data_IF_012922068568
#
_entry.id   IF_012922068568
#
_cell.length_a   1.000
_cell.length_b   1.000
_cell.length_c   1.000
_cell.angle_alpha   90.00
_cell.angle_beta   90.00
_cell.angle_gamma   90.00
#
_symmetry.space_group_name_H-M   'P 1'
#
loop_
_entity.id
_entity.type
_entity.pdbx_description
1 polymer ?
#
# COMPACT_ATOMS: atom_id res chain seq x y z
N UNK A 1 -21.97 28.18 -30.79
CA UNK A 1 -20.96 28.94 -30.07
C UNK A 1 -19.99 27.99 -30.15
N UNK A 2 -19.15 28.55 -30.71
CA UNK A 2 -17.67 27.21 -30.90
C UNK A 2 -16.60 27.47 -30.08
N UNK A 3 -15.81 26.59 -29.94
CA UNK A 3 -14.88 26.29 -28.81
C UNK A 3 -14.17 27.43 -28.78
N UNK A 4 -13.63 27.94 -29.87
CA UNK A 4 -12.97 29.25 -29.85
C UNK A 4 -12.73 30.63 -29.11
N UNK A 5 -14.12 30.65 -29.31
CA UNK A 5 -14.73 31.93 -28.62
C UNK A 5 -14.31 31.87 -27.45
N UNK A 6 -14.88 30.89 -26.51
CA UNK A 6 -14.38 31.09 -25.47
C UNK A 6 -13.05 30.78 -24.80
N UNK A 7 -12.42 30.21 -25.43
CA UNK A 7 -10.86 30.24 -25.22
C UNK A 7 -10.26 31.90 -25.04
N UNK A 8 -10.91 32.69 -26.46
CA UNK A 8 -10.27 33.99 -26.36
C UNK A 8 -11.12 35.54 -25.25
N UNK A 9 -12.33 34.58 -24.64
CA UNK A 9 -12.64 35.25 -23.42
C UNK A 9 -12.49 35.38 -22.14
N UNK A 10 -11.31 34.24 -22.20
CA UNK A 10 -10.12 33.47 -21.10
C UNK A 10 -9.23 34.17 -21.03
N UNK A 11 -8.53 34.46 -22.29
CA UNK A 11 -7.22 35.37 -22.33
C UNK A 11 -7.23 37.04 -22.21
N UNK A 12 -8.06 37.12 -22.02
CA UNK A 12 -8.55 38.66 -21.78
C UNK A 12 -9.10 39.36 -21.00
N UNK A 13 -9.07 38.50 -19.93
CA UNK A 13 -9.29 38.68 -18.44
C UNK A 13 -8.40 39.77 -17.94
N UNK A 14 -7.89 41.17 -17.49
CA UNK A 14 -7.23 41.59 -16.62
C UNK A 14 -7.22 40.64 -15.15
N UNK A 15 -6.09 40.75 -14.77
CA UNK A 15 -5.85 40.62 -12.76
C UNK A 15 -6.25 41.63 -12.47
N UNK A 16 -7.78 41.53 -11.68
CA UNK A 16 -8.10 42.89 -11.37
C UNK A 16 -7.47 42.43 -9.64
N UNK A 17 -6.48 43.70 -9.54
CA UNK A 17 -6.05 43.65 -7.82
C UNK A 17 -6.92 44.42 -7.65
N UNK A 18 -8.61 44.81 -7.92
CA UNK A 18 -9.08 45.30 -6.78
C UNK A 18 -10.20 44.00 -6.56
N UNK A 19 -10.56 43.19 -7.38
CA UNK A 19 -11.03 41.91 -6.71
C UNK A 19 -10.63 41.29 -5.27
N UNK A 20 -8.91 41.42 -5.09
CA UNK A 20 -7.94 40.54 -4.33
C UNK A 20 -8.23 41.57 -2.88
N UNK A 21 -8.30 42.72 -3.51
CA UNK A 21 -8.15 43.60 -2.40
C UNK A 21 -9.29 43.51 -1.40
N UNK A 22 -10.39 43.60 -2.29
CA UNK A 22 -11.75 43.02 -1.51
C UNK A 22 -12.29 42.29 -0.66
N UNK A 23 -11.62 40.94 -1.81
CA UNK A 23 -11.18 39.51 -0.85
C UNK A 23 -10.96 39.81 0.62
N UNK A 24 -9.60 40.41 0.01
CA UNK A 24 -8.95 40.44 2.09
C UNK A 24 -10.17 41.56 2.89
N UNK A 25 -10.41 42.83 2.89
CA UNK A 25 -11.10 43.10 3.32
C UNK A 25 -12.49 42.45 4.24
N UNK A 26 -12.79 41.75 3.34
CA UNK A 26 -14.12 40.69 3.74
C UNK A 26 -13.58 39.51 4.55
N UNK A 27 -12.52 39.50 4.55
CA UNK A 27 -11.61 38.36 5.29
C UNK A 27 -11.52 39.28 6.55
N UNK A 28 -10.92 40.71 6.74
CA UNK A 28 -10.22 41.31 8.03
C UNK A 28 -11.97 41.43 8.64
N UNK A 29 -12.83 41.92 8.03
CA UNK A 29 -14.08 42.34 8.36
C UNK A 29 -14.82 40.82 9.48
N UNK A 30 -14.10 39.81 8.48
CA UNK A 30 -14.80 38.18 9.67
C UNK A 30 -13.77 38.40 10.76
N UNK A 31 -12.75 38.73 10.82
CA UNK A 31 -12.05 38.46 12.01
C UNK A 31 -12.03 39.75 13.05
N UNK A 32 -12.69 40.64 12.46
CA UNK A 32 -12.76 42.00 13.72
C UNK A 32 -13.82 41.52 14.59
N UNK A 33 -15.12 40.91 14.09
CA UNK A 33 -16.53 40.42 14.74
C UNK A 33 -16.54 39.65 15.68
N UNK A 34 -14.42 38.96 16.33
CA UNK A 34 -14.82 38.42 17.60
C UNK A 34 -14.58 38.69 18.51
N UNK A 35 -15.04 39.57 19.44
CA UNK A 35 -15.36 39.65 21.08
C UNK A 35 -16.16 38.33 21.93
N UNK A 36 -15.37 37.90 23.02
CA UNK A 36 -15.81 36.58 23.25
C UNK A 36 -16.46 36.87 24.56
N UNK A 37 -18.35 36.54 24.00
CA UNK A 37 -19.24 36.03 24.61
C UNK A 37 -19.36 34.38 25.19
N UNK A 38 -19.33 34.36 26.79
CA UNK A 38 -19.62 33.00 26.99
C UNK A 38 -20.87 32.62 27.25
N UNK A 39 -21.01 31.24 26.45
CA UNK A 39 -22.06 30.22 26.97
C UNK A 39 -22.16 29.37 25.86
N UNK A 40 -22.42 27.58 26.59
CA UNK A 40 -22.35 27.08 26.19
C UNK A 40 -23.56 25.86 25.16
N UNK A 41 -23.23 25.80 23.68
CA UNK A 41 -24.78 24.95 23.31
C UNK A 41 -23.64 23.82 22.22
N UNK A 42 -23.50 22.58 23.12
CA UNK A 42 -22.80 21.84 22.19
C UNK A 42 -22.86 21.21 20.82
N UNK A 43 -24.34 21.82 20.16
CA UNK A 43 -25.04 21.20 18.57
C UNK A 43 -24.42 22.30 17.78
N UNK A 44 -24.14 23.36 17.85
CA UNK A 44 -23.78 24.45 16.51
C UNK A 44 -22.69 24.13 16.86
N UNK A 45 -21.56 23.20 17.07
CA UNK A 45 -20.23 22.84 16.92
C UNK A 45 -19.98 21.99 15.65
N UNK A 46 -21.41 21.02 15.99
CA UNK A 46 -21.31 20.27 14.65
C UNK A 46 -21.17 20.46 12.96
N UNK A 47 -22.63 21.70 13.46
CA UNK A 47 -22.78 22.05 11.86
C UNK A 47 -21.76 23.14 11.33
N UNK A 48 -20.90 23.94 11.75
CA UNK A 48 -19.76 24.71 11.70
C UNK A 48 -18.53 23.62 11.38
N UNK A 49 -18.35 22.43 11.75
CA UNK A 49 -17.40 21.83 11.20
C UNK A 49 -17.87 20.95 10.08
N UNK A 50 -18.76 20.52 9.66
CA UNK A 50 -19.48 20.26 8.36
C UNK A 50 -19.27 20.98 7.22
N UNK A 51 -19.74 22.14 7.75
CA UNK A 51 -19.66 23.29 6.34
C UNK A 51 -18.57 23.70 6.10
N UNK A 52 -17.70 23.71 7.04
CA UNK A 52 -15.79 24.11 7.05
C UNK A 52 -15.49 22.87 5.85
N UNK A 53 -15.69 21.43 6.00
CA UNK A 53 -15.00 20.25 5.15
C UNK A 53 -15.78 20.92 4.41
N UNK A 54 -16.99 21.24 3.81
CA UNK A 54 -17.53 21.27 2.67
C UNK A 54 -16.68 22.15 1.82
N UNK A 55 -16.31 23.43 2.14
CA UNK A 55 -16.11 24.28 1.67
C UNK A 55 -14.28 23.95 1.43
N UNK A 56 -13.77 23.23 2.71
CA UNK A 56 -12.13 23.02 2.13
C UNK A 56 -12.15 22.22 0.95
N UNK A 57 -13.52 21.25 0.75
CA UNK A 57 -13.35 19.98 -0.44
C UNK A 57 -13.84 20.80 -1.64
N UNK A 58 -14.71 22.04 -1.56
CA UNK A 58 -14.98 22.88 -2.95
C UNK A 58 -13.52 23.40 -3.35
N UNK A 59 -12.95 24.32 -2.05
CA UNK A 59 -11.67 24.60 -2.20
C UNK A 59 -10.10 23.74 -3.49
N UNK A 60 -10.53 23.13 -2.69
CA UNK A 60 -9.37 21.95 -3.17
C UNK A 60 -9.08 21.97 -4.94
N UNK A 61 -10.60 21.75 -5.11
CA UNK A 61 -11.13 21.46 -6.84
C UNK A 61 -11.18 22.74 -7.71
N UNK A 62 -10.47 23.97 -7.03
CA UNK A 62 -10.53 24.90 -7.77
C UNK A 62 -8.87 25.48 -8.31
N UNK A 63 -8.63 26.40 -8.62
CA UNK A 63 -7.39 26.41 -9.18
C UNK A 63 -6.43 27.15 -7.92
N UNK A 64 -6.85 28.37 -7.17
CA UNK A 64 -6.32 28.78 -5.64
C UNK A 64 -6.08 27.77 -4.87
N UNK A 65 -6.99 26.20 -4.60
CA UNK A 65 -7.00 25.45 -3.83
C UNK A 65 -5.83 24.37 -4.15
N UNK A 66 -5.57 24.71 -5.15
CA UNK A 66 -4.29 23.71 -5.19
C UNK A 66 -2.83 24.51 -4.51
N UNK A 67 -2.82 26.27 -4.70
CA UNK A 67 -1.64 27.06 -4.25
C UNK A 67 -1.87 26.39 -2.24
N UNK A 68 -3.19 26.63 -1.85
CA UNK A 68 -3.24 26.60 -0.57
C UNK A 68 -2.81 24.65 0.09
N UNK A 69 -3.00 23.53 -0.92
CA UNK A 69 -2.34 22.22 -0.53
C UNK A 69 -0.66 22.44 -0.99
N UNK A 70 -0.63 22.96 -1.73
CA UNK A 70 1.20 23.16 -1.95
C UNK A 70 1.60 24.16 -1.16
N UNK A 71 1.02 24.85 -0.08
CA UNK A 71 1.31 25.97 1.26
C UNK A 71 1.54 24.60 2.11
N UNK A 72 0.31 24.26 2.55
CA UNK A 72 0.72 22.99 3.80
C UNK A 72 1.74 22.29 3.28
N UNK A 73 1.72 21.58 1.63
CA UNK A 73 3.07 20.59 1.89
C UNK A 73 3.70 21.36 1.91
N UNK A 74 4.44 22.23 1.69
CA UNK A 74 5.68 23.04 1.76
C UNK A 74 5.81 23.20 3.18
N UNK A 75 4.95 23.41 4.23
CA UNK A 75 5.44 23.40 5.67
C UNK A 75 5.48 22.18 6.25
N UNK A 76 4.76 20.60 5.95
CA UNK A 76 4.95 19.61 6.14
C UNK A 76 6.41 18.69 5.41
N UNK A 77 7.13 19.60 4.93
CA UNK A 77 8.23 19.40 4.30
C UNK A 77 8.52 18.24 3.13
N UNK A 78 7.22 18.23 2.69
CA UNK A 78 6.89 18.06 1.21
C UNK A 78 7.39 18.37 -0.05
N UNK A 79 8.84 17.50 -0.36
CA UNK A 79 9.19 18.26 -2.09
C UNK A 79 8.50 18.45 -2.84
N UNK A 80 8.79 19.02 -3.83
CA UNK A 80 7.68 19.50 -4.78
C UNK A 80 7.56 18.12 -5.36
N UNK A 81 5.87 18.27 -5.57
CA UNK A 81 5.83 16.37 -6.57
C UNK A 81 5.93 16.66 -7.51
N UNK A 82 6.96 15.79 -8.30
CA UNK A 82 7.35 15.61 -9.39
C UNK A 82 6.23 15.00 -10.24
N UNK A 83 5.89 15.67 -11.33
CA UNK A 83 4.81 15.50 -12.42
C UNK A 83 4.97 14.27 -13.26
N UNK A 84 6.39 13.09 -13.21
CA UNK A 84 6.40 11.90 -13.85
C UNK A 84 7.61 11.18 -13.06
N UNK A 85 7.33 10.34 -12.72
CA UNK A 85 8.21 9.00 -12.24
C UNK A 85 9.56 8.94 -13.10
N UNK A 86 10.57 9.80 -13.05
CA UNK A 86 12.01 9.37 -13.63
C UNK A 86 13.19 9.00 -12.89
N UNK A 87 12.63 8.67 -11.90
CA UNK A 87 13.93 7.70 -10.73
C UNK A 87 13.26 7.37 -9.55
N UNK A 88 13.33 6.21 -8.83
CA UNK A 88 13.00 5.40 -7.74
C UNK A 88 13.76 6.35 -6.54
N UNK A 89 13.95 6.53 -5.23
CA UNK A 89 14.93 6.66 -4.35
C UNK A 89 15.68 5.98 -3.72
N UNK A 90 15.30 5.00 -4.12
CA UNK A 90 16.05 3.75 -4.05
C UNK A 90 16.40 2.66 -5.23
N UNK A 91 17.54 2.10 -5.09
CA UNK A 91 17.98 1.04 -6.01
C UNK A 91 17.03 0.08 -5.88
N UNK A 92 16.91 -1.04 -7.31
CA UNK A 92 16.32 -2.21 -7.23
C UNK A 92 14.53 -1.81 -8.45
N UNK A 93 13.44 -2.55 -7.87
CA UNK A 93 12.69 -2.55 -9.41
C UNK A 93 11.52 -2.64 -8.81
N UNK A 94 10.44 -1.92 -8.59
CA UNK A 94 9.42 -1.91 -8.22
C UNK A 94 8.28 -2.14 -8.84
N UNK A 95 7.43 -3.14 -8.72
CA UNK A 95 5.99 -4.08 -8.78
C UNK A 95 4.87 -3.27 -8.60
N UNK A 96 3.97 -3.34 -9.42
CA UNK A 96 2.50 -2.51 -9.40
C UNK A 96 1.83 -3.27 -9.75
N UNK A 97 0.48 -3.71 -9.96
CA UNK A 97 -0.61 -4.63 -10.35
C UNK A 97 -2.09 -3.81 -10.43
N UNK A 98 -2.67 -3.83 -10.85
CA UNK A 98 -4.44 -3.42 -10.88
C UNK A 98 -4.86 -3.96 -12.59
N UNK A 99 -5.73 -3.09 -12.38
CA UNK A 99 -6.82 -3.14 -13.77
C UNK A 99 -6.35 -2.55 -15.31
N UNK A 100 -4.99 -2.19 -15.21
CA UNK A 100 -3.99 -1.49 -16.29
C UNK A 100 -3.09 -3.08 -16.63
N UNK A 101 -3.17 -4.13 -15.84
CA UNK A 101 -2.19 -5.16 -15.59
C UNK A 101 -1.25 -4.68 -14.89
N UNK A 102 -0.06 -5.87 -14.68
CA UNK A 102 1.25 -5.93 -13.88
C UNK A 102 2.19 -5.11 -14.72
N UNK A 103 3.49 -4.10 -14.09
CA UNK A 103 4.14 -3.46 -14.25
C UNK A 103 5.33 -3.40 -13.37
N UNK A 104 6.62 -3.50 -14.08
CA UNK A 104 7.57 -3.11 -13.58
C UNK A 104 8.16 -1.81 -13.92
N UNK A 105 8.56 -1.35 -12.66
CA UNK A 105 9.58 0.63 -12.47
C UNK A 105 11.25 -0.20 -12.21
N UNK A 106 11.42 0.18 -13.42
CA UNK A 106 12.81 0.30 -12.72
C UNK A 106 13.53 1.65 -12.10
N UNK A 107 15.01 1.44 -11.36
CA UNK A 107 15.30 2.34 -10.35
C UNK A 107 15.75 3.94 -11.70
N UNK A 108 15.59 3.68 -12.63
CA UNK A 108 15.95 5.01 -14.01
C UNK A 108 14.45 5.59 -13.70
N UNK A 109 13.28 4.80 -13.56
CA UNK A 109 12.12 5.27 -13.65
C UNK A 109 11.08 4.50 -15.12
N UNK A 110 11.81 3.73 -15.67
CA UNK A 110 11.70 3.33 -17.13
C UNK A 110 10.43 2.23 -16.72
N UNK A 111 9.58 1.82 -17.37
CA UNK A 111 8.12 1.03 -17.12
C UNK A 111 7.81 0.01 -17.92
N UNK A 112 8.24 -1.00 -17.33
CA UNK A 112 7.39 -2.42 -18.74
C UNK A 112 6.35 -2.92 -17.75
N UNK A 113 5.06 -3.31 -19.01
CA UNK A 113 4.23 -3.90 -18.26
C UNK A 113 4.28 -5.24 -18.70
N UNK A 114 3.95 -5.80 -18.50
CA UNK A 114 4.16 -7.54 -17.92
C UNK A 114 2.88 -8.57 -18.85
N UNK A 115 1.56 -7.38 -18.89
CA UNK A 115 0.65 -8.73 -19.20
C UNK A 115 -0.34 -7.66 -18.19
N UNK A 116 -1.63 -8.37 -18.92
CA UNK A 116 -3.15 -7.81 -18.34
C UNK A 116 -3.13 -8.70 -17.32
N UNK A 117 -2.50 -8.99 -15.90
CA UNK A 117 -2.69 -9.50 -14.62
C UNK A 117 -2.73 -8.39 -13.29
N UNK A 118 -4.08 -8.80 -12.52
CA UNK A 118 -4.37 -7.33 -11.15
C UNK A 118 -4.15 -7.89 -10.66
N UNK A 119 -3.18 -8.97 -10.30
CA UNK A 119 -2.74 -9.35 -9.43
C UNK A 119 -0.97 -9.51 -9.61
N UNK A 120 -0.18 -9.28 -8.80
CA UNK A 120 1.37 -10.14 -9.07
C UNK A 120 1.97 -10.04 -8.07
N UNK A 121 3.06 -10.92 -7.76
CA UNK A 121 4.23 -10.98 -6.57
C UNK A 121 5.50 -11.62 -7.04
N UNK A 122 6.60 -10.63 -6.53
CA UNK A 122 8.12 -11.14 -6.55
C UNK A 122 8.60 -12.35 -6.44
N UNK A 123 9.21 -13.16 -6.94
CA UNK A 123 10.12 -14.38 -6.72
C UNK A 123 10.91 -13.19 -5.96
N UNK A 124 11.60 -14.41 -4.52
CA UNK A 124 12.13 -14.14 -3.75
C UNK A 124 13.30 -13.51 -3.95
N UNK A 125 13.93 -13.36 -4.98
CA UNK A 125 14.87 -12.68 -5.69
C UNK A 125 15.51 -11.90 -6.59
N UNK A 126 13.65 -11.37 -6.88
CA UNK A 126 13.45 -10.74 -8.36
C UNK A 126 13.70 -11.19 -9.73
N UNK A 127 14.04 -12.35 -9.72
CA UNK A 127 14.47 -12.93 -10.95
C UNK A 127 12.64 -13.10 -12.27
N UNK A 128 12.07 -13.56 -11.29
CA UNK A 128 10.97 -13.49 -11.80
C UNK A 128 9.66 -12.64 -11.27
N UNK A 129 8.36 -12.93 -11.64
CA UNK A 129 7.33 -12.57 -11.20
C UNK A 129 5.85 -13.55 -11.63
N UNK A 130 5.20 -13.69 -10.28
CA UNK A 130 4.19 -14.50 -10.69
C UNK A 130 3.15 -13.55 -10.55
N UNK A 131 2.42 -13.40 -11.38
CA UNK A 131 1.13 -12.98 -11.89
C UNK A 131 0.25 -13.76 -12.33
N UNK A 132 -1.45 -13.01 -11.76
CA UNK A 132 -2.89 -14.04 -12.28
C UNK A 132 -3.51 -12.93 -12.41
N UNK A 133 -4.65 -13.66 -13.55
CA UNK A 133 -5.65 -13.49 -14.14
C UNK A 133 -6.69 -14.36 -12.89
N UNK A 134 -8.07 -13.92 -13.34
CA UNK A 134 -9.07 -14.47 -12.46
C UNK A 134 -8.89 -16.51 -12.60
N UNK A 135 -8.33 -16.98 -13.95
CA UNK A 135 -8.54 -18.25 -14.34
C UNK A 135 -7.08 -18.69 -14.62
N UNK A 136 -5.78 -17.71 -14.91
CA UNK A 136 -4.59 -18.21 -15.30
C UNK A 136 -3.77 -17.85 -14.08
N UNK A 137 -2.39 -18.74 -13.64
CA UNK A 137 -1.55 -17.93 -13.43
C UNK A 137 -0.12 -18.32 -13.85
N UNK A 138 0.47 -16.98 -13.81
CA UNK A 138 1.42 -17.12 -14.93
C UNK A 138 2.80 -16.64 -13.95
N UNK A 139 4.21 -17.46 -14.52
CA UNK A 139 5.32 -17.41 -14.42
C UNK A 139 5.99 -16.16 -15.78
N UNK A 140 6.33 -14.60 -15.01
CA UNK A 140 7.36 -13.92 -16.54
C UNK A 140 8.30 -13.68 -15.68
N UNK A 141 9.35 -13.20 -16.75
CA UNK A 141 10.50 -12.62 -16.14
C UNK A 141 9.86 -10.96 -16.27
N UNK A 142 10.87 -10.15 -15.96
CA UNK A 142 10.41 -8.76 -15.19
C UNK A 142 10.58 -8.19 -16.57
N UNK A 143 11.13 -9.21 -17.94
CA UNK A 143 10.80 -8.13 -18.73
C UNK A 143 9.76 -8.57 -19.81
N UNK A 144 8.97 -9.23 -18.92
CA UNK A 144 7.40 -9.55 -19.55
C UNK A 144 7.47 -11.07 -20.62
N UNK A 145 8.36 -11.45 -20.89
CA UNK A 145 8.59 -12.79 -21.27
C UNK A 145 8.19 -14.26 -20.32
N UNK A 146 6.63 -14.84 -20.71
CA UNK A 146 5.94 -16.15 -19.83
C UNK A 146 6.81 -16.98 -20.12
N UNK A 147 7.26 -17.53 -18.91
CA UNK A 147 8.09 -18.53 -18.63
C UNK A 147 7.35 -20.18 -18.69
N UNK A 148 5.92 -19.91 -18.13
CA UNK A 148 4.99 -20.90 -18.05
C UNK A 148 3.95 -20.97 -17.18
N UNK A 149 2.54 -20.79 -17.74
CA UNK A 149 1.06 -20.80 -17.52
C UNK A 149 0.43 -22.28 -17.10
N UNK A 150 -0.46 -21.55 -15.87
CA UNK A 150 -1.36 -22.72 -15.06
C UNK A 150 -2.67 -22.40 -15.20
N UNK A 151 -3.57 -23.24 -15.59
CA UNK A 151 -5.40 -22.55 -15.97
C UNK A 151 -5.71 -23.42 -14.02
N UNK A 152 -6.23 -22.30 -13.25
CA UNK A 152 -7.07 -22.74 -12.31
C UNK A 152 -8.06 -21.33 -12.25
N UNK A 153 -9.25 -22.32 -11.70
CA UNK A 153 -10.67 -21.25 -11.43
C UNK A 153 -10.44 -20.26 -10.25
N UNK A 154 -10.87 -18.61 -10.53
CA UNK A 154 -10.78 -17.93 -9.23
C UNK A 154 -9.59 -17.69 -8.46
N UNK A 155 -8.47 -17.69 -9.18
CA UNK A 155 -7.06 -17.29 -8.55
C UNK A 155 -6.83 -15.96 -7.43
N UNK A 156 -6.64 -16.10 -6.39
CA UNK A 156 -6.36 -15.03 -5.98
C UNK A 156 -5.07 -15.33 -5.16
N UNK A 157 -4.39 -14.12 -4.91
CA UNK A 157 -3.57 -13.74 -4.19
C UNK A 157 -2.12 -14.54 -4.60
N UNK A 158 -1.52 -14.38 -5.51
CA UNK A 158 -0.68 -15.22 -5.75
C UNK A 158 0.79 -14.67 -4.77
N UNK A 159 1.73 -15.61 -4.29
CA UNK A 159 2.78 -15.23 -3.48
C UNK A 159 3.43 -16.16 -3.50
N UNK A 160 5.39 -15.46 -3.63
CA UNK A 160 6.23 -16.13 -4.67
C UNK A 160 7.07 -16.82 -3.10
N UNK A 161 7.74 -17.43 -2.26
CA UNK A 161 8.94 -17.66 -1.32
C UNK A 161 9.85 -18.73 -1.85
N UNK A 162 10.66 -19.21 -0.96
CA UNK A 162 11.38 -19.80 -1.19
C UNK A 162 13.29 -19.65 -0.80
N UNK A 163 13.38 -20.63 -1.31
CA UNK A 163 15.33 -19.90 -1.75
C UNK A 163 15.43 -19.67 -2.93
N UNK A 164 16.81 -19.69 -3.39
CA UNK A 164 17.08 -19.30 -4.09
C UNK A 164 17.04 -20.22 -5.88
N UNK A 165 17.60 -21.28 -5.34
CA UNK A 165 17.36 -22.57 -6.15
C UNK A 165 16.14 -23.63 -6.23
N UNK A 166 15.30 -23.42 -5.01
CA UNK A 166 13.96 -24.16 -4.58
C UNK A 166 12.83 -22.59 -4.17
N UNK A 167 12.01 -22.83 -4.79
CA UNK A 167 11.19 -22.17 -5.06
C UNK A 167 9.56 -22.54 -4.74
N UNK A 168 8.66 -22.09 -3.91
CA UNK A 168 7.17 -22.66 -4.03
C UNK A 168 6.00 -20.93 -4.47
N UNK A 169 5.09 -21.16 -4.95
CA UNK A 169 4.00 -20.40 -5.26
C UNK A 169 3.09 -20.58 -4.16
N UNK A 170 2.33 -19.93 -3.23
CA UNK A 170 0.91 -20.16 -3.11
C UNK A 170 0.22 -19.13 -3.35
N UNK A 171 -0.96 -19.90 -3.85
CA UNK A 171 -2.29 -18.83 -4.38
C UNK A 171 -3.32 -19.60 -3.59
N UNK A 172 -4.82 -18.88 -3.60
CA UNK A 172 -6.25 -19.27 -3.43
C UNK A 172 -6.62 -19.78 -4.22
N UNK A 173 -7.61 -20.75 -4.28
CA UNK A 173 -8.74 -20.51 -5.56
C UNK A 173 -10.18 -20.93 -4.46
N UNK A 174 -10.59 -19.60 -4.56
CA UNK A 174 -12.15 -19.71 -3.80
C UNK A 174 -11.39 -19.87 -1.83
N UNK A 175 -11.72 -20.69 -1.34
CA UNK A 175 -11.05 -20.23 -0.02
C UNK A 175 -10.02 -22.11 0.21
N UNK A 176 -9.57 -22.62 -1.03
CA UNK A 176 -8.31 -23.41 -0.79
C UNK A 176 -7.12 -23.15 -1.18
N UNK A 177 -6.02 -23.50 -0.57
CA UNK A 177 -4.47 -23.39 -0.58
C UNK A 177 -4.12 -23.82 -1.29
N UNK A 178 -3.60 -23.42 -2.49
CA UNK A 178 -2.70 -24.34 -3.28
C UNK A 178 -1.01 -24.34 -3.37
N UNK A 179 -0.61 -24.94 -3.46
CA UNK A 179 1.16 -24.74 -3.80
C UNK A 179 0.99 -25.53 -5.27
N UNK A 180 2.42 -24.58 -5.16
CA UNK A 180 3.30 -25.01 -6.95
C UNK A 180 4.60 -24.75 -6.31
N UNK A 181 5.33 -25.72 -7.32
CA UNK A 181 6.59 -25.13 -7.12
C UNK A 181 6.91 -23.92 -8.35
N UNK A 182 8.41 -23.44 -8.03
CA UNK A 182 8.65 -22.27 -8.70
C UNK A 182 8.62 -22.24 -10.52
N UNK A 183 8.88 -23.33 -10.56
CA UNK A 183 8.94 -24.06 -12.22
C UNK A 183 7.44 -24.35 -12.86
N UNK A 184 6.62 -24.41 -11.80
CA UNK A 184 5.13 -24.75 -12.52
C UNK A 184 4.73 -25.98 -12.74
N UNK A 185 5.72 -26.90 -11.89
CA UNK A 185 5.13 -28.37 -11.64
C UNK A 185 4.59 -28.85 -10.28
N UNK A 186 3.78 -29.57 -10.49
CA UNK A 186 3.58 -30.38 -8.61
C UNK A 186 2.63 -29.28 -8.17
N UNK A 187 1.66 -28.83 -8.58
CA UNK A 187 0.68 -27.69 -8.63
C UNK A 187 -0.48 -28.96 -7.74
N UNK A 188 -0.56 -28.87 -6.18
CA UNK A 188 -1.44 -29.37 -5.31
C UNK A 188 -2.23 -28.44 -4.73
N UNK A 189 -3.26 -28.58 -4.16
CA UNK A 189 -4.05 -28.49 -3.02
C UNK A 189 -3.30 -29.29 -2.07
N UNK A 190 -3.30 -28.20 -0.44
CA UNK A 190 -2.87 -28.55 0.30
C UNK A 190 -4.05 -29.43 1.25
N UNK A 191 -3.39 -30.95 0.70
CA UNK A 191 -4.52 -31.77 1.46
C UNK A 191 -4.32 -31.74 3.20
N UNK A 192 -5.46 -31.94 3.52
CA UNK A 192 -6.08 -31.80 5.36
C UNK A 192 -5.74 -30.92 5.93
N UNK A 193 -5.53 -29.77 5.02
CA UNK A 193 -5.58 -27.97 5.72
C UNK A 193 -6.37 -27.81 6.02
N UNK A 194 -7.00 -27.12 6.88
CA UNK A 194 -8.48 -26.07 6.77
C UNK A 194 -8.36 -25.31 5.68
N UNK A 195 -9.99 -25.02 4.88
CA UNK A 195 -10.12 -23.83 3.98
C UNK A 195 -9.38 -22.55 4.86
N UNK A 196 -9.23 -21.86 3.92
CA UNK A 196 -8.51 -20.48 3.87
C UNK A 196 -9.50 -19.01 3.83
N UNK A 197 -9.26 -18.05 4.98
CA UNK A 197 -9.86 -16.56 4.56
C UNK A 197 -9.11 -16.27 3.36
N UNK A 198 -10.06 -14.79 2.45
CA UNK A 198 -9.63 -14.47 2.11
C UNK A 198 -8.59 -13.35 2.12
N UNK A 199 -7.67 -13.84 3.19
CA UNK A 199 -6.57 -13.00 3.18
C UNK A 199 -5.35 -13.41 2.85
N UNK A 200 -4.10 -12.78 1.79
CA UNK A 200 -3.15 -13.03 1.36
C UNK A 200 -1.87 -14.01 1.83
N UNK A 201 -1.50 -15.52 1.78
CA UNK A 201 -0.11 -16.00 2.72
C UNK A 201 0.34 -15.10 2.34
N UNK A 202 1.28 -15.50 3.57
CA UNK A 202 2.86 -15.01 3.81
C UNK A 202 3.50 -16.46 4.13
N UNK A 203 4.82 -15.97 2.86
CA UNK A 203 5.89 -16.96 2.95
C UNK A 203 7.28 -16.50 4.08
N UNK A 204 7.30 -17.49 5.18
CA UNK A 204 8.42 -17.25 6.25
C UNK A 204 10.04 -16.79 5.04
N UNK A 205 10.42 -15.51 5.01
CA UNK A 205 11.83 -15.64 4.24
C UNK A 205 12.62 -16.99 4.50
N UNK A 206 13.59 -17.70 4.05
CA UNK A 206 13.72 -18.47 3.97
C UNK A 206 14.96 -18.83 5.25
N UNK A 207 15.32 -19.93 6.47
CA UNK A 207 16.42 -20.21 6.41
C UNK A 207 16.37 -21.37 5.51
N UNK A 208 17.24 -21.53 5.01
CA UNK A 208 18.44 -22.30 3.72
C UNK A 208 17.26 -23.24 3.49
N UNK A 209 16.32 -23.92 4.32
CA UNK A 209 15.85 -25.71 3.69
C UNK A 209 14.48 -25.96 3.85
N UNK A 210 13.46 -24.91 3.89
CA UNK A 210 12.29 -24.99 4.15
C UNK A 210 11.09 -23.91 3.83
N UNK A 211 10.03 -24.59 3.30
CA UNK A 211 8.89 -23.45 2.64
C UNK A 211 8.05 -23.71 4.34
N UNK A 212 8.10 -22.39 4.81
CA UNK A 212 7.12 -22.28 5.75
C UNK A 212 6.17 -21.38 5.70
N UNK A 213 4.91 -21.89 5.27
CA UNK A 213 3.38 -21.02 4.89
C UNK A 213 3.04 -20.30 6.10
N UNK A 214 2.24 -19.10 6.37
CA UNK A 214 1.61 -18.94 7.00
C UNK A 214 0.33 -18.50 6.78
N UNK A 215 -1.18 -18.67 6.63
CA UNK A 215 -2.38 -18.39 5.98
C UNK A 215 -3.09 -18.51 7.35
N UNK A 216 -4.43 -17.49 6.79
CA UNK A 216 -5.31 -17.36 7.79
C UNK A 216 -6.61 -18.61 7.45
N UNK A 217 -7.19 -19.46 8.48
CA UNK A 217 -8.49 -20.40 8.13
C UNK A 217 -9.47 -19.07 7.78
N UNK A 218 -10.72 -19.99 7.46
CA UNK A 218 -12.08 -19.73 6.93
C UNK A 218 -12.78 -19.34 8.67
N UNK A 219 -11.67 -20.03 9.60
CA UNK A 219 -12.06 -19.71 10.93
C UNK A 219 -11.20 -18.65 11.95
N UNK A 220 -11.03 -17.92 11.19
CA UNK A 220 -10.27 -16.57 11.28
C UNK A 220 -8.47 -17.39 12.42
N UNK A 221 -8.40 -18.06 12.08
CA UNK A 221 -7.11 -18.38 12.95
C UNK A 221 -5.11 -18.22 12.18
N UNK A 222 -4.17 -18.30 12.34
CA UNK A 222 -3.20 -17.94 11.35
C UNK A 222 -2.75 -19.55 12.01
N UNK A 223 -2.90 -20.09 11.03
CA UNK A 223 -1.97 -21.83 10.97
C UNK A 223 -0.69 -21.70 9.94
N UNK A 224 0.37 -21.83 10.61
CA UNK A 224 1.59 -21.76 9.69
C UNK A 224 2.26 -23.73 9.63
N UNK A 225 2.40 -23.70 8.44
CA UNK A 225 2.60 -24.89 7.91
C UNK A 225 4.08 -25.14 7.63
N UNK A 226 4.63 -26.42 7.33
CA UNK A 226 5.72 -26.93 6.61
C UNK A 226 4.90 -27.20 5.08
N UNK A 227 5.06 -26.25 3.90
CA UNK A 227 4.65 -26.89 2.46
C UNK A 227 5.28 -27.77 2.12
N UNK A 228 6.40 -28.34 2.09
CA UNK A 228 6.93 -29.48 1.61
C UNK A 228 5.94 -30.66 1.86
N UNK A 229 6.10 -30.67 3.38
CA UNK A 229 5.48 -31.92 4.38
C UNK A 229 4.03 -31.97 4.22
N UNK A 230 3.34 -30.70 4.31
CA UNK A 230 1.89 -30.89 4.37
C UNK A 230 1.49 -30.68 5.97
N UNK A 231 2.23 -30.52 6.62
CA UNK A 231 2.29 -30.45 8.40
C UNK A 231 2.23 -29.41 9.04
N UNK A 232 1.14 -28.79 10.06
CA UNK A 232 1.29 -27.97 10.43
C UNK A 232 2.11 -27.71 11.63
N UNK A 233 2.65 -26.65 11.68
CA UNK A 233 3.70 -26.30 13.02
C UNK A 233 2.97 -26.00 14.55
N UNK A 234 2.18 -24.99 14.15
CA UNK A 234 1.27 -24.31 15.03
C UNK A 234 0.14 -23.86 14.80
N UNK A 235 -0.89 -23.27 15.26
CA UNK A 235 -2.08 -22.66 14.95
C UNK A 235 -2.07 -21.77 16.35
N UNK A 236 -2.76 -20.37 15.77
CA UNK A 236 -2.89 -19.21 17.06
C UNK A 236 -3.84 -19.98 17.31
N UNK A 237 -4.76 -18.95 18.30
CA UNK A 237 -6.57 -18.61 18.47
C UNK A 237 -7.44 -18.03 17.45
N UNK A 238 -8.48 -17.78 17.98
CA UNK A 238 -9.04 -17.05 16.87
C UNK A 238 -8.85 -15.61 16.80
N UNK A 239 -8.71 -14.83 15.69
CA UNK A 239 -8.16 -13.28 16.08
C UNK A 239 -10.18 -12.52 14.57
N UNK A 240 -10.62 -11.88 15.16
CA UNK A 240 -12.05 -11.40 14.94
C UNK A 240 -11.07 -10.08 13.59
N UNK A 241 -11.86 -10.70 12.34
CA UNK A 241 -11.38 -10.19 11.00
C UNK A 241 -10.05 -9.56 10.53
N UNK A 242 -9.11 -11.05 10.73
CA UNK A 242 -8.06 -10.89 9.98
C UNK A 242 -7.89 -10.24 9.20
N UNK A 243 -7.25 -9.19 8.16
CA UNK A 243 -6.70 -8.63 7.35
C UNK A 243 -5.47 -8.75 6.18
N UNK A 244 -3.97 -8.91 7.30
CA UNK A 244 -2.74 -9.16 6.00
C UNK A 244 -1.76 -9.47 7.09
N UNK A 245 -1.23 -10.22 7.01
CA UNK A 245 -0.16 -11.54 7.40
C UNK A 245 1.26 -10.99 6.84
N UNK A 246 2.69 -10.69 7.58
CA UNK A 246 3.80 -10.38 6.73
C UNK A 246 4.89 -11.21 8.11
N UNK A 247 5.63 -11.81 7.51
CA UNK A 247 6.63 -11.89 7.99
C UNK A 247 7.93 -10.94 8.10
N UNK A 248 8.42 -10.79 8.81
CA UNK A 248 9.68 -10.44 9.55
C UNK A 248 10.61 -11.07 8.32
N UNK A 249 11.88 -9.88 7.83
CA UNK A 249 12.77 -10.68 7.13
C UNK A 249 14.07 -11.41 7.48
N UNK A 250 14.37 -11.58 8.84
CA UNK A 250 14.74 -12.49 9.42
C UNK A 250 14.20 -14.20 9.73
N UNK A 251 12.64 -13.81 9.74
CA UNK A 251 11.91 -14.98 9.32
C UNK A 251 11.43 -15.04 11.20
N UNK A 252 11.92 -14.39 12.32
CA UNK A 252 11.18 -14.71 13.41
C UNK A 252 10.07 -14.44 13.95
N UNK A 253 9.68 -13.03 13.42
CA UNK A 253 8.24 -12.76 14.05
C UNK A 253 7.02 -13.26 12.57
N UNK A 254 5.96 -13.34 12.78
CA UNK A 254 5.04 -13.21 11.87
C UNK A 254 3.85 -11.75 12.35
N UNK A 255 3.82 -10.90 11.79
CA UNK A 255 2.20 -10.09 12.31
C UNK A 255 1.18 -10.57 11.35
N UNK A 256 0.20 -10.39 12.34
CA UNK A 256 -1.28 -10.14 11.64
C UNK A 256 -1.55 -8.99 12.12
N UNK A 257 -2.33 -8.65 11.11
CA UNK A 257 -3.67 -7.34 11.65
C UNK A 257 -4.98 -7.74 11.47
N UNK A 258 -5.51 -7.25 12.40
CA UNK A 258 -7.04 -7.39 12.67
C UNK A 258 -7.37 -6.13 12.22
N UNK A 259 -8.89 -6.74 12.83
CA UNK A 259 -9.71 -5.04 13.05
C UNK A 259 -9.32 -4.08 14.48
N UNK A 260 -9.00 -5.10 15.24
CA UNK A 260 -8.95 -4.16 16.64
C UNK A 260 -7.37 -3.80 16.95
N UNK A 261 -6.61 -4.99 16.59
CA UNK A 261 -5.32 -5.19 16.99
C UNK A 261 -4.41 -5.58 16.15
N UNK A 262 -2.79 -5.37 15.91
CA UNK A 262 -1.42 -6.29 15.48
C UNK A 262 -0.98 -7.09 16.53
N UNK A 263 -1.23 -8.51 15.98
CA UNK A 263 -0.61 -9.52 16.98
C UNK A 263 0.72 -9.77 16.48
N UNK A 264 2.03 -10.08 16.92
CA UNK A 264 3.20 -10.66 16.63
C UNK A 264 3.10 -12.00 17.19
N UNK A 265 3.50 -13.04 16.54
CA UNK A 265 3.86 -14.31 17.01
C UNK A 265 5.07 -14.78 16.62
N UNK A 266 5.67 -15.24 17.53
CA UNK A 266 7.10 -15.82 17.59
C UNK A 266 6.88 -16.94 16.68
N UNK A 267 7.53 -17.46 15.58
CA UNK A 267 7.64 -18.14 14.72
C UNK A 267 8.17 -19.43 14.69
N UNK A 268 9.08 -19.76 15.98
CA UNK A 268 8.99 -21.07 16.48
C UNK A 268 8.13 -21.48 17.68
N UNK A 269 7.59 -20.90 18.22
CA UNK A 269 6.80 -21.50 19.37
C UNK A 269 5.37 -20.87 19.13
N UNK A 270 5.34 -19.91 18.11
CA UNK A 270 3.49 -19.11 17.57
C UNK A 270 2.41 -18.70 19.36
N UNK A 271 3.83 -18.17 19.87
CA UNK A 271 3.73 -17.46 21.01
C UNK A 271 3.24 -15.71 21.07
N UNK A 272 2.15 -15.01 21.11
CA UNK A 272 1.46 -14.11 20.87
C UNK A 272 1.95 -13.10 21.56
N UNK A 273 2.03 -11.61 21.04
CA UNK A 273 2.50 -10.65 21.54
C UNK A 273 1.01 -9.58 20.82
N UNK A 274 0.33 -8.88 21.39
CA UNK A 274 -0.82 -8.27 21.17
C UNK A 274 -0.14 -6.14 21.19
N UNK A 275 -0.02 -6.13 20.16
CA UNK A 275 0.09 -4.31 19.92
C UNK A 275 -1.80 -3.57 19.71
N UNK A 276 -1.77 -2.93 20.38
CA UNK A 276 -3.18 -2.44 20.38
C UNK A 276 -3.27 -1.35 19.64
N UNK A 277 -2.93 -1.31 18.06
CA UNK A 277 -3.59 -0.60 17.00
C UNK A 277 -4.61 -0.89 16.44
N UNK A 278 -5.86 -0.15 16.61
CA UNK A 278 -6.99 -0.62 15.63
C UNK A 278 -6.79 -0.06 14.11
N UNK A 279 -7.74 -1.06 13.63
CA UNK A 279 -7.99 -0.07 12.28
C UNK A 279 -6.27 -0.58 11.03
N UNK A 280 -5.89 -0.93 11.17
CA UNK A 280 -4.79 -1.67 10.78
C UNK A 280 -4.96 -2.44 9.09
N UNK A 281 -4.44 -1.92 8.03
CA UNK A 281 -5.16 -2.61 6.60
C UNK A 281 -4.26 -3.38 5.71
N UNK A 282 -2.97 -2.88 6.11
CA UNK A 282 -1.59 -3.70 5.68
C UNK A 282 -0.58 -3.19 6.40
N UNK A 283 0.56 -4.12 6.45
CA UNK A 283 1.81 -4.76 7.67
C UNK A 283 2.94 -4.57 6.62
N UNK A 284 4.15 -4.27 6.86
CA UNK A 284 5.27 -4.56 6.10
C UNK A 284 6.64 -4.44 6.98
N UNK A 285 7.22 -5.20 7.42
CA UNK A 285 8.69 -5.13 8.00
C UNK A 285 9.57 -4.84 6.70
N UNK A 286 10.38 -3.44 7.22
CA UNK A 286 11.75 -3.43 7.21
C UNK A 286 12.71 -4.10 7.03
N UNK A 287 13.88 -4.20 6.23
CA UNK A 287 15.22 -5.42 6.11
C UNK A 287 15.90 -4.93 8.07
N UNK A 288 15.65 -4.16 8.17
CA UNK A 288 16.09 -3.81 9.93
C UNK A 288 15.16 -4.36 11.17
N UNK A 289 14.27 -5.00 10.57
CA UNK A 289 13.02 -5.32 11.56
C UNK A 289 11.94 -4.06 11.97
N UNK A 290 12.04 -3.26 11.59
CA UNK A 290 10.87 -2.33 11.56
C UNK A 290 10.10 -2.57 10.64
N UNK A 291 8.21 -2.41 11.59
CA UNK A 291 6.89 -2.69 11.02
C UNK A 291 6.38 -1.39 10.72
N UNK A 292 6.51 -1.48 9.53
CA UNK A 292 4.94 -0.01 9.02
C UNK A 292 3.52 -0.85 9.03
N UNK A 293 2.95 0.29 9.47
CA UNK A 293 1.39 -0.58 9.72
C UNK A 293 0.46 0.62 9.01
N UNK A 294 -0.16 -0.18 8.21
CA UNK A 294 -0.77 1.33 7.32
C UNK A 294 -2.56 1.18 8.02
N UNK A 295 -3.32 2.40 8.41
CA UNK A 295 -4.34 2.69 8.98
C UNK A 295 -4.85 3.22 7.29
N UNK A 296 -6.09 3.98 7.23
CA UNK A 296 -7.21 4.32 6.30
C UNK A 296 -6.09 5.81 6.00
N UNK A 297 -5.93 6.90 6.82
CA UNK A 297 -5.46 7.98 6.60
C UNK A 297 -3.98 8.47 7.64
N UNK A 298 -2.91 6.95 7.85
CA UNK A 298 -2.04 7.21 8.37
C UNK A 298 -1.03 5.74 8.29
N UNK A 299 0.08 6.00 8.24
CA UNK A 299 1.34 5.33 7.97
C UNK A 299 1.79 5.36 9.41
N UNK A 300 2.03 4.40 10.48
CA UNK A 300 2.50 4.34 11.75
C UNK A 300 4.04 2.96 11.55
N UNK A 301 4.88 3.25 11.98
CA UNK A 301 5.82 3.09 12.45
C UNK A 301 6.32 2.22 13.80
N UNK A 302 6.63 0.71 13.91
CA UNK A 302 6.51 0.29 15.21
C UNK A 302 7.98 -0.07 14.97
N UNK A 303 8.70 0.27 16.17
CA UNK A 303 10.40 0.04 16.07
C UNK A 303 10.55 -0.08 17.87
N UNK A 304 11.32 -1.07 18.53
CA UNK A 304 11.91 -1.30 19.79
C UNK A 304 10.71 -0.97 21.03
N UNK A 305 9.30 -1.60 20.38
CA UNK A 305 7.88 -1.48 21.23
C UNK A 305 7.26 -0.66 21.11
N UNK A 306 7.64 0.01 20.59
CA UNK A 306 7.25 1.91 20.37
C UNK A 306 6.67 1.82 18.97
N UNK A 307 5.14 2.65 19.04
CA UNK A 307 4.70 3.18 17.83
C UNK A 307 4.71 4.60 17.75
N UNK A 308 5.07 4.55 16.49
CA UNK A 308 4.88 6.16 16.32
C UNK A 308 4.16 6.70 14.85
N UNK A 309 3.67 7.87 14.92
CA UNK A 309 3.51 8.08 13.68
C UNK A 309 4.36 8.53 12.44
N UNK A 310 4.50 7.86 11.38
CA UNK A 310 5.30 8.30 10.39
C UNK A 310 4.93 9.04 9.39
N UNK A 311 3.57 9.19 8.86
CA UNK A 311 2.50 10.03 8.09
C UNK A 311 1.75 10.48 8.44
N UNK A 312 1.06 11.05 7.85
CA UNK A 312 -0.60 11.37 8.25
C UNK A 312 -0.73 12.62 6.72
N UNK A 313 -1.36 11.89 5.81
CA UNK A 313 -1.83 13.38 4.88
C UNK A 313 -2.98 14.26 4.97
N UNK A 314 -3.24 15.30 4.56
CA UNK A 314 -4.43 15.91 5.26
C UNK A 314 -5.64 15.90 4.79
N UNK A 315 -5.61 15.05 3.72
CA UNK A 315 -6.67 14.17 2.91
C UNK A 315 -6.49 13.15 2.66
N UNK A 316 -7.84 12.20 2.08
CA UNK A 316 -7.59 10.97 1.25
C UNK A 316 -7.28 9.54 1.77
N UNK A 317 -7.27 8.19 1.64
CA UNK A 317 -7.57 7.62 2.36
C UNK A 317 -5.72 6.61 1.79
N UNK A 318 -5.08 6.33 2.60
CA UNK A 318 -3.90 5.89 1.93
C UNK A 318 -4.21 4.21 1.24
N UNK A 319 -3.32 3.83 0.10
CA UNK A 319 -3.41 2.10 -0.04
C UNK A 319 -2.27 1.10 0.29
N UNK A 320 -1.43 0.66 -0.56
CA UNK A 320 0.01 -0.32 -0.15
C UNK A 320 0.79 0.07 0.76
N UNK A 321 1.38 -0.46 0.97
CA UNK A 321 2.72 -0.35 1.61
C UNK A 321 3.77 -0.95 0.92
N UNK A 322 5.06 -0.83 0.82
CA UNK A 322 6.26 -1.63 0.47
C UNK A 322 7.66 -1.15 0.91
N UNK A 323 8.54 -1.28 1.33
CA UNK A 323 9.39 -1.23 2.00
C UNK A 323 10.68 -1.14 -0.16
N UNK A 324 11.67 -0.13 0.46
CA UNK A 324 12.52 -0.20 -0.68
C UNK A 324 13.55 -1.14 -0.06
N UNK A 325 14.35 -2.08 -1.04
CA UNK A 325 14.98 -2.91 -0.54
C UNK A 325 16.67 -2.38 0.51
N UNK A 326 16.69 -1.65 0.49
CA UNK A 326 17.85 -0.84 1.25
C UNK A 326 16.99 -0.37 3.15
N UNK A 327 15.87 -0.79 2.70
CA UNK A 327 15.18 -0.24 4.07
C UNK A 327 14.67 1.40 4.52
N UNK A 328 15.88 2.36 3.70
CA UNK A 328 15.72 3.92 4.07
C UNK A 328 14.21 4.32 3.58
N UNK A 329 13.44 3.65 2.50
CA UNK A 329 11.85 4.41 2.13
C UNK A 329 11.14 3.34 1.81
N UNK A 330 9.82 4.05 2.38
CA UNK A 330 8.55 3.50 2.37
C UNK A 330 7.58 4.36 1.80
N UNK A 331 7.20 3.29 0.46
CA UNK A 331 6.32 3.95 -0.69
C UNK A 331 4.92 3.25 0.31
N UNK A 332 3.78 4.56 -0.14
CA UNK A 332 2.81 4.85 0.32
C UNK A 332 1.60 4.74 -1.26
N UNK A 333 0.26 4.63 -1.24
CA UNK A 333 -0.75 5.08 -2.33
C UNK A 333 -1.28 6.40 -1.68
N UNK A 334 -1.44 7.30 -2.26
CA UNK A 334 -2.58 8.51 -2.31
C UNK A 334 -3.37 8.64 -3.38
N UNK A 335 -4.37 7.31 -3.67
CA UNK A 335 -4.97 7.44 -4.96
C UNK A 335 -6.32 8.65 -5.07
N UNK A 336 -6.42 9.23 -4.11
CA UNK A 336 -7.15 10.71 -4.17
C UNK A 336 -6.49 11.56 -4.43
N UNK A 337 -5.29 11.74 -4.43
CA UNK A 337 -4.47 12.75 -5.04
C UNK A 337 -3.58 12.34 -6.25
N UNK A 338 -4.07 11.49 -6.71
CA UNK A 338 -3.58 10.48 -7.99
C UNK A 338 -1.92 10.49 -7.56
N UNK A 339 -1.11 10.18 -6.52
CA UNK A 339 0.43 10.17 -6.04
C UNK A 339 0.65 9.06 -5.55
N UNK A 340 2.05 8.57 -5.74
CA UNK A 340 2.84 7.84 -4.62
C UNK A 340 3.54 8.70 -3.58
N UNK A 341 3.63 8.26 -2.85
CA UNK A 341 4.25 8.86 -1.58
C UNK A 341 5.52 8.27 -0.61
N UNK A 342 6.80 8.37 -1.42
CA UNK A 342 7.98 7.94 -0.38
C UNK A 342 8.24 8.77 0.86
N UNK A 343 8.35 7.60 2.06
CA UNK A 343 8.40 8.05 3.05
C UNK A 343 10.01 7.82 3.36
N UNK A 344 10.86 9.14 3.96
CA UNK A 344 12.26 8.59 4.37
C UNK A 344 11.97 8.18 5.78
N UNK A 345 12.49 6.57 6.05
CA UNK A 345 12.20 6.18 7.60
C UNK A 345 13.56 6.19 8.75
N UNK A 346 14.30 6.44 7.96
CA UNK A 346 15.88 6.89 8.89
C UNK A 346 16.95 8.01 7.99
N UNK A 347 17.34 8.81 8.94
CA UNK A 347 18.35 10.05 8.48
C UNK A 347 17.53 11.18 7.98
N UNK A 348 16.40 11.16 8.27
CA UNK A 348 15.87 12.30 8.13
C UNK A 348 14.20 12.02 8.12
N UNK A 349 13.41 13.28 7.71
CA UNK A 349 12.21 13.11 7.32
C UNK A 349 11.67 13.92 5.78
N UNK A 350 12.10 13.32 5.30
CA UNK A 350 11.96 13.48 3.64
C UNK A 350 10.96 12.85 3.28
N UNK A 351 10.15 13.58 2.74
CA UNK A 351 8.48 13.08 1.76
C UNK A 351 8.98 13.39 0.56
N UNK A 352 9.12 12.68 -0.58
CA UNK A 352 9.13 12.93 -1.69
C UNK A 352 7.51 12.37 -2.35
N UNK A 353 6.67 13.11 -3.31
CA UNK A 353 5.47 12.61 -4.02
C UNK A 353 5.70 12.51 -5.34
N UNK A 354 5.24 11.98 -6.02
CA UNK A 354 4.92 11.40 -7.44
C UNK A 354 3.80 11.02 -8.01
N UNK A 355 3.12 12.50 -8.73
CA UNK A 355 1.74 12.74 -9.10
C UNK A 355 1.69 12.25 -10.74
N UNK A 356 0.28 11.96 -10.72
CA UNK A 356 -0.27 11.70 -11.89
C UNK A 356 0.01 9.87 -12.54
N UNK A 357 -0.36 9.40 -11.93
CA UNK A 357 0.18 7.66 -11.63
C UNK A 357 -0.91 7.35 -12.31
N UNK A 358 -1.70 7.73 -12.41
CA UNK A 358 -3.00 6.84 -13.28
C UNK A 358 -2.84 7.39 -14.92
N UNK A 359 -2.22 8.39 -15.18
CA UNK A 359 -1.69 8.71 -16.58
C UNK A 359 -0.27 7.97 -16.94
N UNK A 360 0.63 7.77 -16.12
CA UNK A 360 1.76 6.73 -16.42
C UNK A 360 1.32 5.54 -16.77
N UNK A 361 0.17 4.62 -15.46
CA UNK A 361 -0.11 3.06 -16.09
C UNK A 361 -1.48 3.03 -16.48
N UNK A 362 -2.47 3.91 -16.65
CA UNK A 362 -3.84 3.75 -17.48
C UNK A 362 -4.79 3.60 -16.69
N UNK A 363 -4.48 3.36 -15.16
CA UNK A 363 -5.07 3.55 -13.94
C UNK A 363 -4.15 3.42 -12.77
N UNK A 364 -4.98 3.74 -11.64
CA UNK A 364 -3.81 3.98 -10.62
C UNK A 364 -3.74 2.20 -9.82
N UNK A 365 -2.83 1.96 -10.37
CA UNK A 365 -2.00 0.39 -9.92
C UNK A 365 -1.82 0.46 -8.74
N UNK A 366 -2.12 -0.84 -7.71
CA UNK A 366 -1.45 -1.34 -6.30
C UNK A 366 -0.38 -2.20 -6.21
N UNK A 367 0.59 -1.17 -5.17
CA UNK A 367 1.76 -1.79 -4.97
C UNK A 367 1.99 -3.31 -4.30
N UNK A 368 2.77 -3.83 -4.87
CA UNK A 368 2.99 -5.49 -4.87
C UNK A 368 3.82 -5.99 -4.60
N UNK A 369 5.37 -5.05 -4.44
CA UNK A 369 6.55 -5.18 -3.95
C UNK A 369 7.70 -4.52 -4.49
N UNK A 370 9.19 -4.77 -3.71
CA UNK A 370 9.38 -4.11 -4.55
C UNK A 370 11.10 -4.68 -4.21
N UNK A 371 11.55 -4.80 -5.07
CA UNK A 371 12.59 -6.03 -5.38
C UNK A 371 14.30 -5.79 -5.48
N UNK A 372 15.46 -5.24 -5.04
CA UNK A 372 16.58 -5.63 -5.31
C UNK A 372 17.30 -5.88 -6.21
#
# INVERSE_FOLDING_TARGET
MTERRVRQLLDSAPADERAEARAWELVRAAYAEREPRRRPRRRLRLVLALTAVAAIAAAALSQPGRAVVNAVRRSIGIERAQPALFRLPAAGRLLVAGRSGAWVVAADGSKRRLGDYPQASWSPHGLYVVAAETNELAAVTPTGAVHWTLSRPQIRFPRWGGTRTDTRIAYLTTSTLHIVAGDGTGDAHAKGLPAAAPVPPAWQPAAADRHVLAYVTARDRVTVVDADRGSVRWKSATYAGPRALAWSLDGKELALATRTEVVLFDARTGRATAVHVEGVRALAFAPDGQLALLRSREVLLRQDGRVRTLFMPPGGRLGGLVWSPDGRWLLTELPAADEWVFLQAHGGRRILAVSHITAQFGAFPSLSGWAG
#
